data_IF_106906419342
#
_entry.id   IF_106906419342
#
_cell.length_a   1.000
_cell.length_b   1.000
_cell.length_c   1.000
_cell.angle_alpha   90.00
_cell.angle_beta   90.00
_cell.angle_gamma   90.00
#
_symmetry.space_group_name_H-M   'P 1'
#
loop_
_entity.id
_entity.type
_entity.pdbx_description
1 polymer ?
#
# COMPACT_ATOMS: atom_id res chain seq x y z
N UNK A 1 37.65 -47.60 -11.72
CA UNK A 1 36.75 -46.43 -10.48
C UNK A 1 37.93 -45.48 -10.04
N UNK A 2 38.04 -44.38 -10.70
CA UNK A 2 38.89 -43.51 -10.21
C UNK A 2 37.94 -42.83 -8.79
N UNK A 3 39.00 -42.61 -7.94
CA UNK A 3 39.05 -42.10 -6.63
C UNK A 3 38.31 -43.09 -5.86
N UNK A 4 38.67 -44.04 -5.89
CA UNK A 4 38.12 -45.05 -4.68
C UNK A 4 39.34 -45.60 -3.71
N UNK A 5 39.60 -45.30 -2.23
CA UNK A 5 40.45 -45.24 -1.20
C UNK A 5 39.24 -45.58 -0.26
N UNK A 6 40.40 -46.43 0.72
CA UNK A 6 40.07 -46.44 2.24
C UNK A 6 40.01 -45.31 2.70
N UNK A 7 39.51 -45.01 3.67
CA UNK A 7 39.09 -43.50 4.53
C UNK A 7 40.35 -43.90 5.91
N UNK A 8 41.58 -43.38 5.64
CA UNK A 8 41.82 -43.26 6.80
C UNK A 8 42.11 -41.56 7.15
N UNK A 9 42.75 -41.02 8.51
CA UNK A 9 43.23 -39.92 8.41
C UNK A 9 44.04 -39.53 8.18
N UNK A 10 45.22 -40.40 8.10
CA UNK A 10 46.43 -39.74 7.02
C UNK A 10 45.90 -39.71 5.29
N UNK A 11 45.76 -40.38 4.79
CA UNK A 11 45.00 -40.39 3.35
C UNK A 11 44.36 -39.16 3.14
N UNK A 12 43.43 -39.26 3.80
CA UNK A 12 42.30 -37.56 3.65
C UNK A 12 42.91 -36.64 4.37
N UNK A 13 44.38 -36.46 5.06
CA UNK A 13 44.77 -35.08 5.15
C UNK A 13 45.88 -34.79 4.19
N UNK A 14 46.39 -35.97 3.25
CA UNK A 14 46.91 -36.40 1.96
C UNK A 14 46.31 -35.21 0.75
N UNK A 15 45.16 -35.24 1.09
CA UNK A 15 44.29 -35.00 -0.23
C UNK A 15 44.82 -33.24 -0.34
N UNK A 16 45.40 -32.92 -1.62
CA UNK A 16 45.13 -31.46 -2.07
C UNK A 16 44.34 -31.02 -2.83
N UNK A 17 43.97 -29.42 -2.37
CA UNK A 17 42.34 -29.32 -3.54
C UNK A 17 43.58 -29.25 -4.72
N UNK A 18 42.44 -29.35 -5.63
CA UNK A 18 42.41 -29.28 -7.41
C UNK A 18 41.66 -27.70 -7.74
N UNK A 19 42.04 -27.49 -8.90
CA UNK A 19 40.91 -26.68 -9.35
C UNK A 19 39.62 -26.62 -9.74
N UNK A 20 38.98 -27.98 -9.37
CA UNK A 20 37.68 -28.76 -9.86
C UNK A 20 37.52 -29.35 -8.31
N UNK A 21 36.05 -29.36 -7.96
CA UNK A 21 35.86 -30.29 -7.02
C UNK A 21 35.67 -31.98 -7.82
N UNK A 22 36.69 -32.68 -6.50
CA UNK A 22 37.07 -33.71 -6.77
C UNK A 22 36.41 -34.69 -5.60
N UNK A 23 35.96 -35.99 -5.98
CA UNK A 23 35.00 -36.68 -4.98
C UNK A 23 36.11 -37.98 -4.74
N UNK A 24 35.82 -38.66 -3.72
CA UNK A 24 36.37 -39.83 -3.51
C UNK A 24 35.80 -40.85 -2.76
N UNK A 25 35.86 -41.80 -2.61
CA UNK A 25 34.84 -42.78 -2.64
C UNK A 25 35.46 -43.98 -1.75
N UNK A 26 34.66 -44.10 -0.33
CA UNK A 26 35.31 -45.14 0.99
C UNK A 26 34.95 -46.66 0.38
N UNK A 27 35.60 -47.72 0.57
CA UNK A 27 36.42 -48.88 0.35
C UNK A 27 35.54 -49.63 1.07
N UNK A 28 34.96 -48.62 2.40
CA UNK A 28 34.22 -49.11 3.48
C UNK A 28 32.82 -49.33 3.87
N UNK A 29 32.59 -48.17 2.99
CA UNK A 29 31.01 -48.03 3.03
C UNK A 29 30.36 -47.72 1.64
N UNK A 30 30.17 -48.44 0.64
CA UNK A 30 29.61 -47.84 -0.39
C UNK A 30 28.59 -46.91 -0.78
N UNK A 31 29.17 -45.53 -1.37
CA UNK A 31 28.19 -44.28 -1.58
C UNK A 31 28.56 -43.77 -0.39
N UNK A 32 29.60 -43.48 0.56
CA UNK A 32 30.09 -42.57 1.46
C UNK A 32 31.22 -41.93 0.60
N UNK A 33 31.18 -40.37 0.36
CA UNK A 33 31.87 -39.64 -0.46
C UNK A 33 32.74 -38.64 0.33
N UNK A 34 33.90 -38.34 0.12
CA UNK A 34 34.67 -36.66 0.87
C UNK A 34 34.69 -36.30 -0.57
N UNK A 35 34.09 -35.19 -0.55
CA UNK A 35 34.32 -34.26 -2.10
C UNK A 35 35.66 -32.99 -1.17
N UNK A 36 36.52 -33.13 -1.71
CA UNK A 36 37.39 -31.57 -1.57
C UNK A 36 37.14 -30.39 -2.84
N UNK A 37 36.73 -29.13 -1.83
CA UNK A 37 36.48 -28.25 -2.81
C UNK A 37 37.54 -27.59 -3.28
N UNK A 38 37.85 -26.23 -4.23
CA UNK A 38 38.97 -26.19 -4.58
C UNK A 38 39.79 -25.00 -3.44
N UNK A 39 38.60 -24.65 -2.23
CA UNK A 39 38.57 -23.98 -1.19
C UNK A 39 39.59 -24.46 0.03
N UNK A 40 39.82 -26.07 -0.19
CA UNK A 40 40.71 -27.16 0.41
C UNK A 40 39.19 -27.32 1.86
N UNK A 41 38.05 -27.19 1.35
CA UNK A 41 37.40 -28.05 2.45
C UNK A 41 36.75 -29.22 1.91
N UNK A 42 36.30 -30.24 3.11
CA UNK A 42 36.46 -31.91 2.99
C UNK A 42 35.41 -32.11 3.44
N UNK A 43 34.29 -31.80 2.83
CA UNK A 43 32.92 -32.54 3.17
C UNK A 43 33.08 -33.83 2.88
N UNK A 44 32.16 -34.67 3.89
CA UNK A 44 31.29 -36.02 4.08
C UNK A 44 30.08 -36.15 3.21
N UNK A 45 29.66 -37.12 2.58
CA UNK A 45 28.63 -36.79 2.18
C UNK A 45 27.90 -38.12 1.60
N UNK A 46 26.70 -38.22 1.10
CA UNK A 46 26.58 -40.01 0.91
C UNK A 46 26.08 -39.54 -0.73
N UNK A 47 26.43 -40.45 -1.51
CA UNK A 47 25.85 -40.18 -3.07
C UNK A 47 25.66 -41.31 -3.44
N UNK A 48 23.86 -41.12 -3.15
CA UNK A 48 23.05 -42.75 -3.85
C UNK A 48 21.96 -42.41 -4.07
N UNK A 49 21.26 -43.42 -4.68
CA UNK A 49 19.93 -42.69 -5.21
C UNK A 49 18.91 -44.21 -4.45
N UNK A 50 18.07 -42.98 -3.66
CA UNK A 50 17.14 -43.65 -2.79
C UNK A 50 16.25 -44.73 -3.81
N UNK A 51 15.42 -45.40 -2.84
CA UNK A 51 14.55 -46.62 -4.07
C UNK A 51 13.48 -45.72 -4.69
N UNK A 52 13.12 -45.58 -5.42
CA UNK A 52 11.95 -45.02 -6.58
C UNK A 52 12.24 -44.21 -7.08
N UNK A 53 13.85 -43.44 -6.88
CA UNK A 53 13.81 -41.80 -7.33
C UNK A 53 14.45 -42.27 -8.25
N UNK A 54 14.53 -40.98 -9.82
CA UNK A 54 14.93 -40.80 -10.65
C UNK A 54 16.47 -40.39 -10.75
N UNK A 55 16.99 -39.89 -9.40
CA UNK A 55 18.33 -39.18 -9.50
C UNK A 55 19.03 -39.43 -8.52
N UNK A 56 20.21 -39.71 -8.04
CA UNK A 56 21.07 -39.98 -6.71
C UNK A 56 21.01 -38.86 -6.08
N UNK A 57 20.48 -38.80 -4.49
CA UNK A 57 20.43 -38.02 -3.49
C UNK A 57 22.06 -38.25 -3.38
N UNK A 58 22.38 -36.28 -2.74
CA UNK A 58 23.47 -35.65 -1.92
C UNK A 58 23.34 -35.19 -0.67
N UNK A 59 23.82 -35.95 0.34
CA UNK A 59 23.40 -35.98 1.74
C UNK A 59 24.63 -35.73 2.44
N UNK A 60 24.82 -34.39 2.87
CA UNK A 60 25.82 -34.05 3.78
C UNK A 60 25.88 -34.54 5.44
N UNK A 61 26.98 -34.88 5.12
CA UNK A 61 26.88 -35.92 6.42
C UNK A 61 27.95 -34.71 7.86
N UNK A 62 28.79 -34.12 7.49
CA UNK A 62 29.35 -33.32 8.02
C UNK A 62 31.12 -33.07 7.40
N UNK A 63 32.04 -32.23 8.05
CA UNK A 63 33.30 -31.77 7.63
C UNK A 63 34.56 -32.59 8.32
N UNK A 64 35.40 -33.00 7.70
CA UNK A 64 36.94 -33.80 8.06
C UNK A 64 37.50 -32.38 8.25
N UNK A 65 38.49 -32.16 9.32
CA UNK A 65 38.22 -33.15 10.44
C UNK A 65 37.47 -33.07 11.94
N UNK A 66 36.77 -32.14 11.41
CA UNK A 66 35.75 -32.23 12.56
C UNK A 66 34.57 -33.44 13.01
N UNK A 67 34.22 -33.74 11.97
CA UNK A 67 33.38 -35.14 11.93
C UNK A 67 34.45 -36.34 11.67
N UNK A 68 34.68 -37.10 12.56
CA UNK A 68 36.01 -38.21 12.73
C UNK A 68 35.35 -39.00 11.43
N UNK A 69 36.01 -40.36 10.73
CA UNK A 69 35.89 -41.20 9.61
C UNK A 69 34.78 -42.06 10.45
N UNK A 70 35.01 -42.39 11.59
CA UNK A 70 33.75 -43.88 12.05
C UNK A 70 32.53 -42.86 12.52
N UNK A 71 32.68 -41.77 12.87
CA UNK A 71 31.36 -40.87 12.84
C UNK A 71 30.69 -40.85 11.04
N UNK A 72 31.38 -40.46 10.48
CA UNK A 72 31.35 -40.33 8.81
C UNK A 72 30.40 -41.38 8.49
N UNK A 73 31.27 -42.65 8.46
CA UNK A 73 30.67 -44.29 8.52
C UNK A 73 29.46 -44.46 9.24
N UNK A 74 29.24 -44.40 10.46
CA UNK A 74 28.06 -44.35 11.12
C UNK A 74 26.79 -43.53 10.61
N UNK A 75 27.25 -42.26 10.48
CA UNK A 75 26.13 -41.90 10.06
C UNK A 75 25.63 -41.82 8.75
N UNK A 76 26.76 -42.31 7.64
CA UNK A 76 26.32 -42.60 6.55
C UNK A 76 25.16 -44.02 6.19
N UNK A 77 25.94 -44.65 6.88
CA UNK A 77 24.78 -46.09 7.28
C UNK A 77 23.50 -45.72 7.81
N UNK A 78 23.39 -44.80 8.56
CA UNK A 78 21.72 -44.11 8.91
C UNK A 78 21.03 -43.74 7.54
N UNK A 79 21.60 -42.75 6.75
CA UNK A 79 21.37 -42.12 5.63
C UNK A 79 21.09 -43.47 4.80
N UNK A 80 22.12 -43.86 4.65
CA UNK A 80 21.77 -45.36 2.98
C UNK A 80 20.55 -46.12 3.28
N UNK A 81 20.33 -46.08 5.29
CA UNK A 81 19.18 -46.93 5.45
C UNK A 81 18.35 -46.28 4.87
N UNK A 82 17.99 -44.94 5.95
CA UNK A 82 16.67 -44.05 5.30
C UNK A 82 16.55 -44.26 3.08
N UNK A 83 17.68 -44.05 2.74
CA UNK A 83 17.46 -43.81 1.30
C UNK A 83 17.17 -45.24 0.99
N UNK A 84 17.27 -46.61 1.23
CA UNK A 84 16.60 -48.06 1.04
C UNK A 84 15.46 -47.96 1.11
N UNK A 85 15.17 -46.98 2.48
CA UNK A 85 13.39 -47.43 2.72
C UNK A 85 12.95 -46.47 2.09
N UNK A 86 13.02 -45.74 0.79
CA UNK A 86 12.59 -44.82 0.15
C UNK A 86 12.88 -43.00 0.48
N UNK A 87 12.75 -42.54 1.85
CA UNK A 87 13.25 -41.67 2.46
C UNK A 87 14.48 -40.78 2.18
N UNK A 88 14.35 -39.80 1.74
CA UNK A 88 15.40 -38.70 1.66
C UNK A 88 15.99 -38.05 2.25
N UNK A 89 16.85 -38.39 3.04
CA UNK A 89 16.76 -37.22 4.72
C UNK A 89 17.20 -35.99 4.39
N UNK A 90 17.22 -35.74 3.26
CA UNK A 90 17.46 -33.97 2.90
C UNK A 90 15.58 -33.27 2.65
N UNK A 91 15.36 -34.13 2.36
CA UNK A 91 13.58 -33.67 2.19
C UNK A 91 13.34 -33.99 3.68
N UNK A 92 13.51 -35.15 4.36
CA UNK A 92 13.01 -35.33 5.81
C UNK A 92 13.61 -33.76 6.83
N UNK A 93 14.93 -33.19 6.64
CA UNK A 93 15.53 -32.14 7.40
C UNK A 93 14.90 -30.91 6.56
N UNK A 94 14.50 -30.88 5.63
CA UNK A 94 13.60 -30.16 5.19
C UNK A 94 11.85 -29.96 5.90
N UNK A 95 11.63 -30.93 5.40
CA UNK A 95 10.25 -31.15 6.55
C UNK A 95 10.22 -30.04 7.85
N UNK A 96 11.69 -31.10 8.55
CA UNK A 96 11.13 -30.66 9.74
C UNK A 96 11.38 -29.37 10.34
N UNK A 97 12.47 -28.56 9.55
CA UNK A 97 12.45 -26.98 9.30
C UNK A 97 11.45 -26.05 9.19
N UNK A 98 10.61 -26.74 7.66
CA UNK A 98 8.93 -26.17 7.78
C UNK A 98 8.07 -26.63 8.66
N UNK A 99 8.27 -27.30 9.47
CA UNK A 99 7.07 -27.48 10.61
C UNK A 99 7.64 -26.63 11.81
N UNK A 100 9.18 -26.14 12.02
CA UNK A 100 9.53 -25.16 13.00
C UNK A 100 10.02 -24.37 12.50
N UNK A 101 9.27 -23.83 11.36
CA UNK A 101 9.58 -22.49 10.63
C UNK A 101 9.21 -21.10 12.01
N UNK A 102 9.74 -20.33 11.80
CA UNK A 102 9.52 -18.89 12.75
C UNK A 102 8.62 -17.96 12.06
N UNK A 103 7.56 -17.63 13.05
CA UNK A 103 7.07 -16.38 12.50
C UNK A 103 7.58 -15.20 11.93
N UNK A 104 8.97 -14.87 12.57
CA UNK A 104 9.72 -13.91 11.56
C UNK A 104 10.16 -14.48 10.08
N UNK A 105 10.44 -15.66 10.13
CA UNK A 105 10.81 -16.30 9.08
C UNK A 105 9.84 -16.36 7.93
N UNK A 106 8.17 -16.70 8.12
CA UNK A 106 7.39 -16.52 7.61
C UNK A 106 7.43 -15.37 6.95
N UNK A 107 7.25 -14.37 7.59
CA UNK A 107 7.14 -12.99 7.52
C UNK A 107 8.10 -12.48 6.17
N UNK A 108 9.44 -12.70 6.40
CA UNK A 108 10.53 -12.52 5.77
C UNK A 108 10.31 -12.74 3.98
N UNK A 109 9.91 -14.41 4.23
CA UNK A 109 9.75 -14.75 2.79
C UNK A 109 8.34 -14.01 2.26
N UNK A 110 7.57 -14.07 3.26
CA UNK A 110 6.23 -13.34 2.46
C UNK A 110 6.71 -12.21 1.68
N UNK A 111 7.21 -10.94 2.49
CA UNK A 111 7.32 -9.99 2.10
C UNK A 111 8.33 -9.86 0.91
N UNK A 112 9.71 -10.54 0.63
CA UNK A 112 9.93 -11.00 -0.45
C UNK A 112 9.40 -11.38 -1.84
N UNK A 113 7.73 -12.13 -1.58
CA UNK A 113 6.93 -13.13 -2.33
C UNK A 113 6.24 -11.69 -3.31
N UNK A 114 5.88 -10.65 -2.45
CA UNK A 114 4.92 -9.63 -2.59
C UNK A 114 5.34 -8.55 -2.59
N UNK A 115 4.77 -8.13 -4.09
CA UNK A 115 4.75 -6.09 -3.87
C UNK A 115 3.72 -5.39 -2.94
N UNK A 116 4.71 -5.10 -1.95
CA UNK A 116 3.65 -4.50 -0.99
C UNK A 116 4.29 -2.91 -1.08
N UNK A 117 3.07 -1.63 -0.78
CA UNK A 117 3.82 -0.77 -0.63
C UNK A 117 4.72 0.08 0.99
N UNK A 118 5.38 0.81 0.84
CA UNK A 118 6.33 1.45 1.66
C UNK A 118 5.48 1.35 3.06
N UNK A 119 4.05 2.00 3.10
CA UNK A 119 3.39 2.12 4.12
C UNK A 119 2.76 0.56 4.53
N UNK A 120 2.35 -0.33 3.43
CA UNK A 120 1.95 -1.40 4.15
C UNK A 120 2.66 -2.58 5.36
N UNK A 121 4.14 -2.38 4.22
CA UNK A 121 5.69 -3.23 4.99
C UNK A 121 5.53 -2.51 6.06
N UNK A 122 6.02 -0.86 6.74
CA UNK A 122 6.42 -0.27 7.47
C UNK A 122 4.84 -0.66 8.72
N UNK A 123 4.10 -0.33 8.40
CA UNK A 123 3.16 -0.69 9.38
C UNK A 123 2.80 -2.59 10.02
N UNK A 124 3.29 -3.08 8.92
CA UNK A 124 3.55 -4.75 9.48
C UNK A 124 4.76 -4.90 9.83
N UNK A 125 5.25 -4.67 9.88
CA UNK A 125 6.99 -4.15 10.53
C UNK A 125 6.54 -4.04 11.98
N UNK A 126 5.81 -2.45 12.16
CA UNK A 126 5.30 -2.36 13.48
C UNK A 126 4.53 -2.94 14.25
N UNK A 127 3.68 -3.59 13.60
CA UNK A 127 2.46 -4.79 14.38
C UNK A 127 3.49 -6.13 14.62
N UNK A 128 4.09 -6.42 13.81
CA UNK A 128 5.04 -7.89 14.47
C UNK A 128 6.05 -7.00 15.49
N UNK A 129 6.63 -6.18 15.28
CA UNK A 129 7.61 -5.65 16.30
C UNK A 129 6.70 -5.44 17.73
N UNK A 130 5.37 -4.86 17.63
CA UNK A 130 4.87 -3.96 18.86
C UNK A 130 3.64 -5.20 19.25
N UNK A 131 3.09 -6.40 18.67
CA UNK A 131 2.10 -6.92 19.45
C UNK A 131 2.57 -8.62 19.09
N UNK A 132 3.70 -9.03 18.36
CA UNK A 132 4.08 -10.47 18.44
C UNK A 132 5.41 -10.47 18.63
N UNK A 133 6.04 -9.47 19.41
CA UNK A 133 7.35 -9.76 20.08
C UNK A 133 7.37 -11.01 20.37
N UNK A 134 7.04 -11.93 21.46
CA UNK A 134 7.13 -12.75 21.96
C UNK A 134 6.42 -13.91 21.09
N UNK A 135 6.01 -14.19 19.62
CA UNK A 135 6.21 -14.72 18.28
C UNK A 135 7.20 -14.61 17.80
N UNK A 136 7.91 -13.94 17.49
CA UNK A 136 8.40 -13.85 16.21
C UNK A 136 9.93 -15.02 15.96
N UNK A 137 10.35 -15.20 16.99
CA UNK A 137 11.11 -16.59 17.25
C UNK A 137 10.82 -18.03 17.04
N UNK A 138 9.45 -17.74 17.87
CA UNK A 138 8.50 -18.99 18.34
C UNK A 138 8.47 -19.87 16.42
N UNK A 139 8.24 -21.19 16.65
CA UNK A 139 6.95 -21.71 15.51
C UNK A 139 6.05 -21.18 15.13
N UNK A 140 5.87 -20.73 13.82
CA UNK A 140 4.20 -20.12 13.53
C UNK A 140 3.33 -21.27 14.01
N UNK A 141 3.25 -22.45 14.00
CA UNK A 141 2.29 -23.62 14.82
C UNK A 141 1.98 -23.41 16.11
N UNK A 142 2.80 -22.22 17.11
CA UNK A 142 2.38 -21.62 18.37
C UNK A 142 1.50 -20.79 18.70
N UNK A 143 1.07 -20.02 17.48
CA UNK A 143 0.39 -19.59 17.26
C UNK A 143 -1.25 -20.35 17.27
N UNK A 144 -1.68 -20.79 18.58
CA UNK A 144 -2.68 -21.96 17.97
C UNK A 144 -4.21 -20.77 18.11
N UNK A 145 -5.43 -21.60 17.67
CA UNK A 145 -6.60 -20.70 17.97
C UNK A 145 -6.88 -19.54 19.37
N UNK A 146 -6.90 -20.80 20.84
CA UNK A 146 -6.36 -20.28 21.78
C UNK A 146 -5.20 -18.65 22.25
N UNK A 147 -4.35 -19.04 21.64
CA UNK A 147 -3.08 -17.46 21.04
C UNK A 147 -3.66 -16.49 20.83
N UNK A 148 -4.36 -16.83 19.31
CA UNK A 148 -5.45 -16.08 18.28
C UNK A 148 -6.21 -15.45 19.13
N UNK A 149 -6.96 -16.04 19.44
CA UNK A 149 -8.46 -15.01 20.33
C UNK A 149 -7.77 -14.32 22.19
N UNK A 150 -6.78 -14.61 22.34
CA UNK A 150 -6.03 -14.21 23.84
C UNK A 150 -5.33 -13.00 23.18
N UNK A 151 -4.68 -13.10 21.99
CA UNK A 151 -3.74 -11.77 21.43
C UNK A 151 -4.69 -10.85 20.80
N UNK A 152 -5.83 -11.53 20.37
CA UNK A 152 -6.56 -10.43 19.84
C UNK A 152 -7.67 -9.37 21.25
N UNK A 153 -8.14 -10.46 22.15
CA UNK A 153 -8.33 -9.18 23.24
C UNK A 153 -7.52 -8.92 23.98
N UNK A 154 -5.97 -8.94 24.21
CA UNK A 154 -5.17 -8.49 24.79
C UNK A 154 -4.75 -7.13 24.07
N UNK A 155 -4.59 -7.52 22.57
CA UNK A 155 -4.83 -5.91 21.80
C UNK A 155 -6.04 -4.99 22.12
N UNK A 156 -6.84 -5.76 21.91
CA UNK A 156 -8.04 -5.04 21.64
C UNK A 156 -7.89 -3.87 22.96
N UNK A 157 -7.71 -4.22 24.24
CA UNK A 157 -7.74 -3.92 25.84
C UNK A 157 -6.91 -3.25 26.19
N UNK A 158 -5.69 -3.05 25.19
CA UNK A 158 -4.30 -2.74 25.38
C UNK A 158 -3.65 -3.27 26.51
N UNK A 159 -3.60 -4.80 27.32
CA UNK A 159 -2.74 -5.38 27.80
C UNK A 159 -1.62 -6.03 27.51
N UNK A 160 -1.42 -5.59 26.49
CA UNK A 160 0.24 -5.55 25.70
C UNK A 160 0.98 -4.57 26.23
N UNK A 161 2.46 -5.60 26.95
CA UNK A 161 3.33 -4.66 27.42
C UNK A 161 3.77 -3.63 26.17
N UNK A 162 3.84 -2.04 26.88
CA UNK A 162 4.23 -0.94 26.13
C UNK A 162 2.94 -0.49 25.27
N UNK A 163 2.33 -0.86 25.43
CA UNK A 163 0.98 -0.46 24.63
C UNK A 163 -0.34 1.17 26.08
N UNK A 164 0.00 1.83 25.05
CA UNK A 164 -0.70 3.39 26.33
C UNK A 164 -1.96 2.85 26.32
N UNK A 165 -2.98 2.56 25.16
CA UNK A 165 -4.71 2.19 25.62
C UNK A 165 -4.66 0.87 24.35
N UNK A 166 -6.03 0.46 24.49
CA UNK A 166 -6.39 -0.85 23.44
C UNK A 166 -6.92 -0.28 22.51
N UNK A 167 -6.87 -1.23 21.13
CA UNK A 167 -7.41 -0.87 19.77
C UNK A 167 -8.20 -1.35 18.89
N UNK A 168 -9.28 -1.85 18.80
CA UNK A 168 -10.25 -2.86 18.08
C UNK A 168 -9.49 -2.61 16.75
N UNK A 169 -9.52 -1.56 15.88
CA UNK A 169 -8.77 -1.32 14.83
C UNK A 169 -7.41 -1.85 14.73
N UNK A 170 -6.65 -1.95 15.52
CA UNK A 170 -5.12 -2.32 15.45
C UNK A 170 -5.64 -4.01 15.98
N UNK A 171 -6.26 -4.86 16.81
CA UNK A 171 -6.12 -5.70 16.88
C UNK A 171 -7.04 -6.56 15.35
N UNK A 172 -7.91 -5.83 14.93
CA UNK A 172 -8.32 -6.60 13.60
C UNK A 172 -7.41 -6.58 12.63
N UNK A 173 -6.38 -5.61 12.50
CA UNK A 173 -5.38 -5.40 11.64
C UNK A 173 -4.35 -6.36 12.06
N UNK A 174 -3.80 -6.70 13.00
CA UNK A 174 -2.92 -7.74 13.46
C UNK A 174 -3.54 -9.02 13.25
N UNK A 175 -4.47 -9.51 13.45
CA UNK A 175 -5.02 -10.78 13.06
C UNK A 175 -5.02 -10.85 11.28
N UNK A 176 -5.60 -9.50 10.51
CA UNK A 176 -5.16 -9.78 9.50
C UNK A 176 -3.99 -10.12 8.27
N UNK A 177 -2.96 -9.39 9.20
CA UNK A 177 -1.74 -9.73 9.01
C UNK A 177 -1.45 -11.36 9.34
N UNK A 178 -1.92 -12.10 10.63
CA UNK A 178 -1.25 -12.79 10.65
C UNK A 178 -2.14 -14.41 9.64
N UNK A 179 -3.42 -13.53 9.51
CA UNK A 179 -4.31 -14.53 8.55
C UNK A 179 -3.97 -14.82 7.37
N UNK A 180 -3.27 -13.72 6.68
CA UNK A 180 -1.99 -13.67 5.16
C UNK A 180 -1.08 -14.07 5.80
N UNK A 181 -0.14 -14.34 6.68
CA UNK A 181 0.98 -15.26 6.80
C UNK A 181 0.83 -17.00 6.84
N UNK A 182 -0.12 -17.07 7.47
CA UNK A 182 -0.97 -18.44 7.61
C UNK A 182 -1.59 -19.11 5.73
N UNK A 183 -1.93 -17.93 5.88
CA UNK A 183 -2.29 -18.35 4.43
C UNK A 183 -1.08 -18.79 3.14
N UNK A 184 -0.26 -17.50 3.48
CA UNK A 184 0.91 -17.84 2.47
C UNK A 184 1.71 -19.08 3.20
N UNK A 185 1.93 -19.28 4.33
CA UNK A 185 2.65 -20.89 5.12
C UNK A 185 2.35 -21.71 4.49
N UNK A 186 1.13 -22.08 4.31
CA UNK A 186 0.32 -23.12 3.62
C UNK A 186 1.02 -23.23 2.30
N UNK A 187 1.08 -22.54 1.53
CA UNK A 187 1.47 -23.01 -0.02
C UNK A 187 2.65 -23.28 0.27
N UNK A 188 3.69 -22.38 0.95
CA UNK A 188 5.16 -22.23 0.77
C UNK A 188 6.02 -23.25 1.27
N UNK A 189 5.83 -23.74 2.75
CA UNK A 189 5.90 -24.35 3.52
C UNK A 189 5.45 -26.08 3.22
N UNK A 190 5.81 -27.24 2.53
CA UNK A 190 5.15 -28.38 2.73
C UNK A 190 6.28 -29.51 3.03
N UNK A 191 5.35 -30.34 3.88
CA UNK A 191 5.73 -31.63 4.08
C UNK A 191 6.25 -32.82 3.16
N UNK A 192 6.31 -33.55 3.75
CA UNK A 192 6.35 -34.56 2.39
C UNK A 192 5.69 -34.89 1.65
N UNK A 193 6.38 -35.48 0.33
CA UNK A 193 5.31 -35.82 -1.09
C UNK A 193 4.66 -34.52 -1.07
N UNK A 194 4.90 -32.79 -0.90
CA UNK A 194 4.11 -32.01 -1.08
C UNK A 194 2.72 -31.90 -0.10
N UNK A 195 2.94 -32.32 0.83
CA UNK A 195 1.62 -32.57 2.19
C UNK A 195 1.65 -31.26 2.84
N UNK A 196 0.44 -30.27 2.58
CA UNK A 196 -0.03 -29.55 3.75
C UNK A 196 0.69 -29.43 4.96
N UNK A 197 1.54 -28.89 5.63
CA UNK A 197 1.54 -28.35 7.09
C UNK A 197 1.20 -27.69 7.63
N UNK A 198 0.31 -25.95 7.00
CA UNK A 198 -0.42 -25.25 7.78
C UNK A 198 -1.70 -25.71 7.00
N UNK A 199 -2.45 -26.92 7.20
CA UNK A 199 -3.71 -27.12 6.70
C UNK A 199 -4.79 -25.63 7.27
N UNK A 200 -4.87 -25.92 8.77
CA UNK A 200 -5.69 -24.55 9.20
C UNK A 200 -5.05 -23.75 9.05
N UNK A 201 -6.15 -22.33 9.46
CA UNK A 201 -5.97 -21.10 9.96
C UNK A 201 -6.01 -20.82 11.33
N UNK A 202 -5.44 -20.63 12.07
CA UNK A 202 -6.24 -20.78 13.26
C UNK A 202 -6.82 -19.03 13.64
N UNK A 203 -6.90 -18.09 12.52
CA UNK A 203 -7.59 -16.77 12.37
C UNK A 203 -8.82 -17.15 12.11
N UNK A 204 -9.06 -18.27 11.87
CA UNK A 204 -10.61 -18.46 11.08
C UNK A 204 -11.79 -18.28 12.56
N UNK A 205 -11.19 -18.77 13.59
CA UNK A 205 -11.79 -19.12 15.03
C UNK A 205 -12.46 -17.96 14.99
N UNK A 206 -11.91 -16.20 14.67
CA UNK A 206 -12.82 -14.94 15.09
C UNK A 206 -13.85 -15.07 14.43
N UNK A 207 -13.66 -15.35 12.75
CA UNK A 207 -14.83 -15.53 12.21
C UNK A 207 -16.15 -16.70 12.65
N UNK A 208 -15.53 -17.51 12.86
CA UNK A 208 -16.34 -18.92 13.58
C UNK A 208 -16.96 -17.86 14.82
N UNK A 209 -16.24 -17.17 16.18
CA UNK A 209 -17.40 -16.75 16.52
C UNK A 209 -17.37 -15.32 17.02
N UNK A 210 -17.32 -14.85 15.52
CA UNK A 210 -17.96 -13.31 15.47
C UNK A 210 -17.40 -12.45 16.16
N UNK A 211 -15.99 -12.42 16.15
CA UNK A 211 -14.99 -11.83 17.15
C UNK A 211 -14.50 -10.92 16.40
N UNK A 212 -14.51 -10.23 15.16
CA UNK A 212 -14.08 -9.28 14.80
C UNK A 212 -14.97 -7.74 15.53
N UNK A 213 -14.19 -7.04 15.43
CA UNK A 213 -14.94 -6.00 15.90
C UNK A 213 -15.80 -5.53 14.98
N UNK A 214 -15.84 -5.10 13.75
CA UNK A 214 -16.82 -4.93 12.55
C UNK A 214 -16.42 -3.23 12.88
N UNK A 215 -15.51 -2.44 13.03
CA UNK A 215 -15.67 -1.02 12.98
C UNK A 215 -16.51 -0.40 11.78
N UNK A 216 -16.82 0.69 12.59
CA UNK A 216 -18.15 1.21 11.43
C UNK A 216 -17.45 2.06 10.41
N UNK A 217 -17.89 2.79 9.30
CA UNK A 217 -16.95 3.31 8.49
C UNK A 217 -17.31 4.64 9.16
N UNK A 218 -16.14 5.74 9.29
CA UNK A 218 -16.38 6.95 9.77
C UNK A 218 -17.25 7.48 8.25
N UNK A 219 -18.31 8.31 8.62
CA UNK A 219 -19.74 8.85 7.82
C UNK A 219 -19.20 10.59 7.64
N UNK A 220 -18.35 11.12 8.66
CA UNK A 220 -17.85 12.51 9.06
C UNK A 220 -17.78 12.94 7.39
N UNK A 221 -18.32 14.57 6.99
CA UNK A 221 -17.89 14.89 6.09
C UNK A 221 -18.45 16.67 6.82
N UNK A 222 -17.72 17.51 5.85
CA UNK A 222 -18.42 19.12 6.25
C UNK A 222 -19.82 19.28 5.61
N UNK A 223 -20.86 19.76 5.79
CA UNK A 223 -21.92 19.76 5.58
C UNK A 223 -22.29 21.39 4.98
N UNK A 224 -23.31 21.54 3.73
CA UNK A 224 -23.31 22.54 2.97
C UNK A 224 -22.91 23.77 3.95
N UNK A 225 -23.92 24.03 5.21
CA UNK A 225 -24.09 24.79 5.65
C UNK A 225 -22.60 25.31 6.77
N UNK A 226 -21.57 24.57 6.82
CA UNK A 226 -20.27 24.22 7.29
C UNK A 226 -19.20 25.03 6.77
N UNK A 227 -19.59 24.83 5.08
CA UNK A 227 -18.20 25.19 4.42
C UNK A 227 -18.36 26.69 4.67
N UNK A 228 -19.07 27.66 5.09
CA UNK A 228 -18.43 29.19 5.17
C UNK A 228 -17.64 29.09 6.32
N UNK A 229 -17.82 29.02 7.61
CA UNK A 229 -17.51 28.66 8.62
C UNK A 229 -15.68 28.25 7.83
N UNK A 230 -16.07 26.53 7.59
CA UNK A 230 -14.72 26.74 7.41
C UNK A 230 -13.57 27.07 6.22
N UNK A 231 -14.03 28.05 5.34
CA UNK A 231 -13.37 28.31 4.80
C UNK A 231 -12.73 30.24 5.33
N UNK A 232 -13.79 30.62 5.91
CA UNK A 232 -13.06 32.00 6.55
C UNK A 232 -12.19 31.57 7.14
N UNK A 233 -12.43 30.51 8.56
CA UNK A 233 -11.07 30.23 9.12
C UNK A 233 -9.76 29.61 8.58
N UNK A 234 -10.04 28.96 7.77
CA UNK A 234 -8.86 28.38 6.50
C UNK A 234 -8.13 29.40 6.22
N UNK A 235 -9.05 30.59 5.56
CA UNK A 235 -8.37 31.82 4.99
C UNK A 235 -7.61 32.60 6.06
N UNK A 236 -8.37 32.81 6.97
CA UNK A 236 -7.82 33.74 8.19
C UNK A 236 -6.38 33.42 8.89
N UNK A 237 -6.79 31.81 9.07
CA UNK A 237 -5.41 31.20 9.41
C UNK A 237 -4.05 30.95 8.51
N UNK A 238 -4.48 31.14 7.04
CA UNK A 238 -2.98 31.29 5.57
C UNK A 238 -2.86 32.41 6.12
N UNK A 239 -3.57 33.40 6.33
CA UNK A 239 -3.19 35.08 6.13
C UNK A 239 -2.30 35.53 7.60
N UNK A 240 -2.87 34.78 8.37
CA UNK A 240 -2.00 34.41 9.72
C UNK A 240 -0.65 34.52 9.63
N UNK A 241 -0.33 33.03 8.77
CA UNK A 241 0.74 32.34 9.00
C UNK A 241 1.58 33.08 8.02
N UNK A 242 1.25 33.72 6.93
CA UNK A 242 1.67 34.53 6.10
C UNK A 242 2.60 35.74 6.84
N UNK A 243 1.72 36.06 7.76
CA UNK A 243 2.35 37.46 8.26
C UNK A 243 3.60 36.86 9.16
N UNK A 244 2.61 35.90 9.94
CA UNK A 244 3.91 35.05 10.46
C UNK A 244 5.12 34.65 10.23
N UNK A 245 5.46 34.68 9.13
CA UNK A 245 6.26 34.17 8.20
C UNK A 245 6.68 33.06 8.23
N UNK A 246 5.45 32.11 8.69
CA UNK A 246 4.86 30.93 8.42
C UNK A 246 4.85 29.64 6.99
N UNK A 247 5.86 29.62 6.69
CA UNK A 247 5.29 28.99 5.02
C UNK A 247 4.64 28.14 4.96
N UNK A 248 5.46 26.94 6.27
CA UNK A 248 4.40 25.55 6.27
C UNK A 248 3.08 25.39 6.90
N UNK A 249 2.69 26.21 7.42
CA UNK A 249 1.22 26.67 8.27
C UNK A 249 0.77 27.19 6.89
N UNK A 250 1.11 28.09 5.66
CA UNK A 250 0.80 28.86 4.90
C UNK A 250 0.29 27.91 3.52
N UNK A 251 1.50 27.10 3.19
CA UNK A 251 1.18 25.67 2.20
C UNK A 251 0.40 24.55 2.76
N UNK A 252 0.29 24.45 3.99
CA UNK A 252 -0.78 23.30 4.71
C UNK A 252 -1.81 23.84 4.14
N UNK A 253 -2.24 25.47 4.78
CA UNK A 253 -3.79 25.78 4.31
C UNK A 253 -4.03 26.03 2.89
N UNK A 254 -3.07 25.79 1.29
CA UNK A 254 -3.31 25.88 0.23
C UNK A 254 -3.60 24.63 0.06
N UNK A 255 -3.34 23.37 1.06
CA UNK A 255 -3.59 22.01 0.45
C UNK A 255 -4.38 21.61 0.96
N UNK A 256 -4.72 22.37 2.00
CA UNK A 256 -6.62 21.90 2.42
C UNK A 256 -7.34 22.42 1.56
N UNK A 257 -7.10 23.43 1.02
CA UNK A 257 -8.20 24.10 -0.01
C UNK A 257 -7.91 23.50 -1.21
N UNK A 258 -7.19 22.87 -1.91
CA UNK A 258 -7.15 22.34 -3.43
C UNK A 258 -7.76 20.67 -3.26
N UNK A 259 -7.03 20.55 -1.70
CA UNK A 259 -8.25 19.06 -1.48
C UNK A 259 -9.70 18.76 -1.77
N UNK A 260 -10.07 19.71 -0.63
CA UNK A 260 -11.24 20.57 -0.69
C UNK A 260 -12.49 20.47 -2.20
N UNK A 261 -11.74 21.28 -3.20
CA UNK A 261 -11.48 21.23 -4.40
C UNK A 261 -11.91 20.12 -5.33
N UNK A 262 -10.79 19.33 -5.04
CA UNK A 262 -10.51 18.22 -5.78
C UNK A 262 -11.00 16.87 -5.75
N UNK A 263 -11.05 17.00 -4.41
CA UNK A 263 -11.29 15.51 -3.36
C UNK A 263 -9.87 14.60 -3.68
N UNK A 264 -8.60 15.06 -3.95
CA UNK A 264 -7.50 14.08 -3.86
C UNK A 264 -7.71 13.67 -2.33
N UNK A 265 -6.96 12.02 -2.80
CA UNK A 265 -6.26 11.46 -1.69
C UNK A 265 -4.73 12.48 -1.02
N UNK A 266 -4.49 12.53 0.11
CA UNK A 266 -3.51 12.98 0.90
C UNK A 266 -2.17 12.52 0.44
N UNK A 267 -2.03 11.82 0.13
CA UNK A 267 -0.25 11.18 -0.23
C UNK A 267 -0.35 12.11 -2.17
N UNK A 268 -1.76 11.52 -3.02
CA UNK A 268 -1.69 12.40 -4.38
C UNK A 268 -1.27 13.55 -4.17
N UNK A 269 -1.87 14.90 -3.22
CA UNK A 269 -1.47 16.22 -3.24
C UNK A 269 0.00 16.57 -2.50
N UNK A 270 0.17 15.62 -1.03
CA UNK A 270 1.37 15.97 -1.08
C UNK A 270 2.41 15.36 -1.48
N UNK A 271 2.42 14.56 -2.40
CA UNK A 271 3.61 14.41 -3.89
C UNK A 271 3.12 15.37 -5.09
N UNK A 272 2.63 16.28 -5.36
CA UNK A 272 1.74 16.62 -6.50
C UNK A 272 2.94 17.66 -7.09
N UNK A 273 3.59 17.61 -8.38
CA UNK A 273 4.90 18.26 -8.84
C UNK A 273 4.52 19.48 -10.19
N UNK A 274 4.99 20.10 -10.13
CA UNK A 274 4.75 21.07 -11.11
C UNK A 274 4.66 20.68 -12.15
N UNK A 275 5.45 19.23 -12.74
CA UNK A 275 5.81 18.81 -14.03
C UNK A 275 4.47 18.48 -14.41
N UNK A 276 3.54 18.16 -13.32
CA UNK A 276 2.33 17.82 -13.46
C UNK A 276 1.00 18.15 -13.72
N UNK A 277 1.56 19.47 -13.86
CA UNK A 277 0.15 20.69 -14.13
C UNK A 277 0.64 21.60 -14.94
N UNK A 278 -0.48 22.02 -16.03
CA UNK A 278 -0.53 22.24 -17.43
C UNK A 278 -1.72 23.73 -17.13
N UNK A 279 -1.07 24.51 -16.78
CA UNK A 279 -1.78 25.85 -16.36
C UNK A 279 -3.09 26.45 -17.79
N UNK A 280 -2.54 25.87 -18.99
CA UNK A 280 -2.92 26.59 -20.04
C UNK A 280 -3.86 25.55 -20.75
N UNK A 281 -3.47 24.33 -20.34
CA UNK A 281 -4.83 23.34 -21.12
C UNK A 281 -5.61 23.08 -19.67
N UNK A 282 -5.03 23.99 -18.41
CA UNK A 282 -6.12 23.78 -17.73
C UNK A 282 -6.28 21.89 -17.14
N UNK A 283 -5.31 21.24 -16.83
CA UNK A 283 -5.31 19.93 -16.15
C UNK A 283 -4.32 19.86 -15.38
N UNK A 284 -4.28 18.83 -14.72
CA UNK A 284 -2.94 17.91 -14.00
C UNK A 284 -3.26 16.49 -13.76
N UNK A 285 -1.97 16.19 -13.49
CA UNK A 285 -2.30 14.62 -13.70
C UNK A 285 -1.16 13.90 -12.57
N UNK A 286 -1.90 12.69 -12.53
CA UNK A 286 -1.84 12.01 -10.99
C UNK A 286 -1.15 10.76 -11.73
N UNK A 287 0.59 11.10 -11.64
CA UNK A 287 0.85 9.40 -11.73
C UNK A 287 0.86 8.11 -10.71
N UNK A 288 1.16 8.72 -10.10
CA UNK A 288 1.13 7.65 -8.60
C UNK A 288 -0.17 7.97 -7.70
N UNK A 289 -0.75 6.91 -7.82
CA UNK A 289 -2.10 6.62 -7.34
C UNK A 289 -2.06 5.79 -6.56
N UNK A 290 -2.83 5.49 -5.67
CA UNK A 290 -3.28 4.45 -4.81
C UNK A 290 -3.74 2.62 -5.58
N UNK A 291 -4.31 3.13 -6.50
CA UNK A 291 -4.97 1.98 -7.45
C UNK A 291 -4.13 2.05 -8.52
N UNK A 292 -2.92 2.30 -8.88
CA UNK A 292 -1.71 2.14 -10.14
C UNK A 292 -2.78 2.40 -11.15
N UNK A 293 -3.73 3.30 -11.42
CA UNK A 293 -3.94 3.63 -12.27
C UNK A 293 -4.05 4.70 -12.74
N UNK A 294 -3.14 5.88 -13.47
CA UNK A 294 -2.98 7.32 -13.29
C UNK A 294 -4.14 8.24 -13.21
N UNK A 295 -4.58 9.17 -13.05
CA UNK A 295 -5.63 10.18 -12.90
C UNK A 295 -5.17 11.64 -13.62
N UNK A 296 -6.04 11.90 -14.74
CA UNK A 296 -5.49 13.74 -15.44
C UNK A 296 -7.13 13.87 -15.01
N UNK A 297 -7.34 15.04 -14.19
CA UNK A 297 -8.20 16.21 -13.97
C UNK A 297 -8.03 17.64 -14.15
N UNK A 298 -9.39 18.29 -14.80
CA UNK A 298 -9.29 19.42 -15.19
C UNK A 298 -8.99 20.46 -13.96
N UNK A 299 -8.63 21.53 -14.17
CA UNK A 299 -8.61 23.26 -12.96
C UNK A 299 -9.67 23.81 -13.13
N UNK A 300 -10.29 23.81 -12.21
CA UNK A 300 -11.11 25.07 -12.17
C UNK A 300 -10.70 26.12 -12.18
N UNK A 301 -11.42 27.41 -12.43
CA UNK A 301 -11.21 28.07 -12.18
C UNK A 301 -10.88 28.85 -11.05
N UNK A 302 -11.38 28.59 -9.90
CA UNK A 302 -10.86 29.07 -8.65
C UNK A 302 -9.62 27.88 -8.45
N UNK A 303 -9.14 26.85 -8.25
CA UNK A 303 -7.93 26.21 -8.36
C UNK A 303 -7.14 26.81 -9.24
N UNK A 304 -7.42 27.34 -10.34
CA UNK A 304 -6.50 27.82 -11.35
C UNK A 304 -5.89 29.21 -10.73
N UNK A 305 -6.41 29.68 -10.05
CA UNK A 305 -6.18 31.08 -9.19
C UNK A 305 -4.97 30.77 -8.38
N UNK A 306 -5.59 29.69 -7.46
CA UNK A 306 -4.44 28.96 -6.41
C UNK A 306 -3.40 28.53 -6.77
N UNK A 307 -3.51 27.81 -7.87
CA UNK A 307 -2.26 27.11 -8.23
C UNK A 307 -1.57 28.15 -8.88
N UNK A 308 -1.60 28.79 -9.50
CA UNK A 308 -1.62 30.67 -10.29
C UNK A 308 -0.35 31.27 -8.97
N UNK A 309 -0.92 31.25 -7.85
CA UNK A 309 -0.20 32.15 -6.52
C UNK A 309 0.39 31.05 -5.95
N UNK A 310 0.38 29.53 -6.01
CA UNK A 310 1.75 28.49 -5.53
C UNK A 310 2.48 28.63 -6.14
N UNK A 311 2.96 28.79 -7.72
CA UNK A 311 3.96 28.53 -8.78
C UNK A 311 4.75 29.82 -8.93
N UNK A 312 4.21 31.44 -8.05
CA UNK A 312 5.06 32.20 -7.98
C UNK A 312 6.09 31.65 -6.33
N UNK A 313 5.98 30.61 -5.63
CA UNK A 313 6.44 30.72 -4.63
C UNK A 313 6.89 28.90 -5.11
N UNK A 314 7.29 28.41 -6.39
CA UNK A 314 7.78 27.21 -6.68
C UNK A 314 9.46 27.29 -6.49
N UNK A 315 9.94 26.27 -6.19
CA UNK A 315 11.28 26.10 -5.70
C UNK A 315 11.80 24.81 -6.76
N UNK A 316 13.04 24.58 -6.60
CA UNK A 316 13.89 24.10 -7.31
C UNK A 316 13.51 22.23 -7.66
N UNK A 317 12.81 22.15 -6.26
CA UNK A 317 12.72 20.83 -5.72
C UNK A 317 11.18 20.30 -6.74
N UNK A 318 10.25 21.08 -7.25
CA UNK A 318 9.53 21.05 -7.92
C UNK A 318 8.07 20.56 -7.24
N UNK A 319 8.02 20.53 -6.12
CA UNK A 319 6.77 20.04 -5.47
C UNK A 319 6.01 21.13 -5.26
N UNK A 320 4.69 21.41 -5.80
CA UNK A 320 3.23 22.58 -5.60
C UNK A 320 2.98 22.72 -4.31
N UNK A 321 3.39 21.98 -3.10
CA UNK A 321 3.17 22.19 -1.85
C UNK A 321 4.24 21.80 -1.51
N UNK A 322 5.71 22.84 -1.63
CA UNK A 322 7.07 22.34 -1.23
C UNK A 322 6.85 23.55 -0.14
N UNK A 323 7.90 22.99 0.72
CA UNK A 323 8.28 23.64 2.31
C UNK A 323 10.01 23.26 2.28
N UNK A 324 10.61 24.34 3.34
CA UNK A 324 11.38 24.16 3.37
C UNK A 324 11.88 23.08 5.15
N UNK A 325 12.33 21.97 4.45
CA UNK A 325 12.63 20.46 4.79
C UNK A 325 13.41 19.34 4.03
N UNK A 326 14.17 18.59 4.46
CA UNK A 326 14.81 17.50 4.16
C UNK A 326 14.17 16.94 2.78
N UNK A 327 12.50 16.95 2.57
CA UNK A 327 12.21 16.45 2.16
C UNK A 327 11.23 17.10 0.77
N UNK A 328 11.69 18.53 1.02
CA UNK A 328 11.31 19.53 0.13
C UNK A 328 9.55 19.82 -0.06
N UNK A 329 8.96 19.12 1.00
CA UNK A 329 7.18 18.98 0.48
C UNK A 329 6.68 18.82 1.87
N UNK A 330 5.71 19.06 1.87
CA UNK A 330 4.73 18.67 3.52
C UNK A 330 4.52 17.17 3.56
N UNK A 331 5.59 16.56 4.70
CA UNK A 331 5.14 14.79 5.04
C UNK A 331 3.92 14.88 6.06
N UNK A 332 4.10 15.74 7.37
CA UNK A 332 2.80 16.16 8.25
C UNK A 332 1.94 16.84 8.44
N UNK A 333 0.88 17.23 8.01
CA UNK A 333 0.39 18.67 8.19
C UNK A 333 -0.47 18.34 9.80
N UNK A 334 -0.83 17.09 10.37
CA UNK A 334 -1.66 17.59 11.63
C UNK A 334 -1.37 18.55 12.52
N UNK A 335 -0.87 19.23 12.75
CA UNK A 335 -0.59 20.05 13.92
C UNK A 335 -1.21 21.29 13.12
N UNK A 336 -0.91 21.56 12.02
CA UNK A 336 -1.84 22.75 11.33
C UNK A 336 -3.44 22.63 11.09
N UNK A 337 -3.73 20.68 10.92
CA UNK A 337 -4.69 20.37 10.67
C UNK A 337 -5.51 20.80 11.85
N UNK A 338 -4.82 20.26 13.10
CA UNK A 338 -5.43 20.36 14.48
C UNK A 338 -5.84 22.03 14.86
N UNK A 339 -4.77 23.21 14.56
CA UNK A 339 -4.87 24.45 14.77
C UNK A 339 -6.35 24.97 14.20
N UNK A 340 -6.43 24.04 13.19
CA UNK A 340 -7.27 24.89 12.14
C UNK A 340 -8.46 23.98 12.80
N UNK A 341 -9.15 23.02 13.09
CA UNK A 341 -10.21 22.41 14.10
C UNK A 341 -10.45 23.02 15.46
N UNK A 342 -9.65 23.19 15.88
CA UNK A 342 -9.41 24.37 17.14
C UNK A 342 -10.03 25.73 17.21
N UNK A 343 -10.32 26.06 15.66
CA UNK A 343 -11.02 27.22 15.44
C UNK A 343 -12.45 27.02 15.00
N UNK A 344 -12.80 25.36 14.95
CA UNK A 344 -13.83 25.28 13.58
C UNK A 344 -15.19 24.98 15.26
N UNK A 345 -16.32 24.94 14.82
CA UNK A 345 -17.23 24.49 15.30
C UNK A 345 -17.89 22.70 15.56
N UNK A 346 -16.45 22.29 14.12
CA UNK A 346 -16.66 20.99 14.56
C UNK A 346 -14.96 20.28 13.83
N UNK A 347 -14.89 18.92 13.85
CA UNK A 347 -13.82 18.27 13.33
C UNK A 347 -13.50 18.14 11.86
N UNK A 348 -12.99 17.98 11.63
CA UNK A 348 -12.78 17.28 9.89
C UNK A 348 -10.86 16.76 10.00
N UNK A 349 -11.27 15.69 8.76
CA UNK A 349 -9.61 15.52 8.40
C UNK A 349 -9.72 15.60 6.96
N UNK A 350 -8.46 15.49 6.54
CA UNK A 350 -8.42 15.27 4.89
C UNK A 350 -9.58 14.56 3.89
N UNK A 351 -9.33 13.59 4.94
CA UNK A 351 -10.13 12.40 4.15
C UNK A 351 -11.68 12.85 4.19
N UNK A 352 -12.19 13.11 5.07
CA UNK A 352 -13.52 14.14 5.25
C UNK A 352 -13.92 14.80 3.99
N UNK A 353 -12.91 16.24 3.56
CA UNK A 353 -12.99 17.09 2.41
C UNK A 353 -12.85 16.08 1.51
N UNK A 354 -12.47 14.89 1.20
CA UNK A 354 -12.38 14.07 -0.13
C UNK A 354 -14.61 13.32 0.08
N UNK A 355 -14.99 13.21 1.16
CA UNK A 355 -16.26 12.73 1.26
C UNK A 355 -16.87 13.77 0.73
N UNK A 356 -16.82 15.22 1.42
CA UNK A 356 -17.61 16.06 1.18
C UNK A 356 -17.79 16.64 -0.43
N UNK A 357 -16.63 16.53 -1.41
CA UNK A 357 -16.73 16.38 -2.62
C UNK A 357 -17.35 15.51 -3.05
N UNK A 358 -17.46 14.34 -2.69
CA UNK A 358 -18.25 13.29 -3.04
C UNK A 358 -19.82 13.44 -3.15
N UNK A 359 -20.01 14.05 -1.79
CA UNK A 359 -21.47 14.48 -0.71
C UNK A 359 -21.98 15.49 -2.10
N UNK A 360 -21.25 16.38 -2.55
CA UNK A 360 -21.35 17.46 -3.76
C UNK A 360 -21.44 17.38 -4.72
N UNK A 361 -21.01 16.56 -5.30
CA UNK A 361 -21.06 15.56 -6.78
C UNK A 361 -21.95 14.97 -7.09
N UNK A 362 -22.46 13.92 -5.66
CA UNK A 362 -23.77 13.29 -5.66
C UNK A 362 -25.49 14.08 -5.94
N UNK A 363 -25.14 15.38 -5.03
CA UNK A 363 -26.13 16.47 -4.73
C UNK A 363 -26.55 17.12 -6.10
N UNK A 364 -25.89 17.50 -6.51
CA UNK A 364 -25.89 18.06 -7.74
C UNK A 364 -25.96 16.74 -9.17
N UNK A 365 -25.94 15.88 -8.42
CA UNK A 365 -26.73 14.49 -9.71
C UNK A 365 -25.44 14.04 -10.61
N UNK A 366 -24.63 14.23 -10.73
CA UNK A 366 -23.36 13.96 -11.41
C UNK A 366 -23.40 12.38 -11.60
N UNK A 367 -23.30 11.74 -13.02
CA UNK A 367 -23.46 10.86 -12.78
C UNK A 367 -22.28 9.68 -12.48
N UNK A 368 -22.95 8.40 -11.85
CA UNK A 368 -21.96 7.86 -10.83
C UNK A 368 -20.76 7.53 -11.59
N UNK A 369 -20.00 6.87 -13.08
CA UNK A 369 -19.05 7.16 -13.68
C UNK A 369 -18.06 8.16 -13.25
N UNK A 370 -18.72 9.56 -14.06
CA UNK A 370 -18.32 11.09 -13.51
C UNK A 370 -17.46 11.06 -12.16
N UNK A 371 -18.18 11.12 -11.49
CA UNK A 371 -17.91 10.79 -9.81
C UNK A 371 -16.74 9.85 -9.63
N UNK A 372 -16.70 8.87 -10.21
CA UNK A 372 -15.72 7.74 -9.81
C UNK A 372 -14.48 7.50 -10.56
N UNK A 373 -14.26 8.55 -11.60
CA UNK A 373 -13.94 8.94 -12.29
C UNK A 373 -12.88 10.38 -12.17
N UNK A 374 -13.80 11.06 -11.17
CA UNK A 374 -12.94 12.29 -10.45
C UNK A 374 -12.24 11.82 -9.33
N UNK A 375 -12.71 10.58 -8.85
CA UNK A 375 -12.08 10.52 -7.39
C UNK A 375 -11.12 9.18 -7.79
N UNK A 376 -10.89 8.51 -8.71
CA UNK A 376 -10.18 7.52 -8.96
C UNK A 376 -10.00 6.18 -8.32
N UNK A 377 -11.78 6.36 -7.98
CA UNK A 377 -12.35 4.82 -7.57
C UNK A 377 -12.68 3.62 -8.43
N UNK A 378 -11.77 2.57 -8.24
CA UNK A 378 -11.65 1.45 -8.94
C UNK A 378 -13.34 0.90 -9.18
N UNK A 379 -13.86 0.47 -10.17
CA UNK A 379 -15.27 0.13 -10.17
C UNK A 379 -14.81 -1.85 -10.12
N UNK A 380 -16.01 -2.20 -9.66
CA UNK A 380 -15.76 -4.09 -9.54
C UNK A 380 -15.22 -4.42 -11.09
N UNK A 381 -14.41 -5.99 -10.80
CA UNK A 381 -13.77 -6.22 -12.36
C UNK A 381 -15.34 -6.30 -12.66
N UNK A 382 -16.27 -6.88 -12.61
CA UNK A 382 -17.50 -7.13 -13.83
C UNK A 382 -18.28 -6.18 -14.10
N UNK A 383 -18.00 -4.24 -13.78
CA UNK A 383 -17.96 -3.65 -14.47
C UNK A 383 -18.08 -3.67 -15.75
N UNK A 384 -18.41 -4.19 -17.07
CA UNK A 384 -18.20 -4.04 -18.21
C UNK A 384 -18.93 -2.76 -18.67
N UNK A 385 -19.10 -1.81 -18.62
CA UNK A 385 -19.54 -1.15 -18.77
C UNK A 385 -18.92 0.23 -18.49
N UNK A 386 -17.78 0.07 -17.64
CA UNK A 386 -17.13 1.08 -17.23
C UNK A 386 -15.86 0.60 -18.81
N UNK A 387 -15.13 -0.28 -18.46
CA UNK A 387 -14.50 -0.49 -19.77
C UNK A 387 -14.55 0.22 -21.51
N UNK A 388 -16.25 0.45 -21.57
CA UNK A 388 -16.87 1.25 -22.63
C UNK A 388 -16.59 2.78 -22.54
N UNK A 389 -16.52 3.26 -21.19
CA UNK A 389 -16.81 4.53 -20.81
C UNK A 389 -15.33 5.25 -20.64
N UNK A 390 -15.01 6.11 -21.66
CA UNK A 390 -13.79 7.20 -22.15
C UNK A 390 -14.16 8.49 -21.22
N UNK A 391 -13.77 8.40 -20.09
CA UNK A 391 -14.22 10.00 -19.58
C UNK A 391 -13.07 11.07 -20.03
N UNK A 392 -12.44 12.02 -20.86
CA UNK A 392 -11.56 12.52 -21.03
C UNK A 392 -11.37 13.70 -19.91
N UNK A 393 -10.00 14.07 -19.79
CA UNK A 393 -10.16 15.72 -19.13
C UNK A 393 -12.06 16.47 -19.26
N UNK A 394 -11.85 16.77 -20.79
CA UNK A 394 -12.86 17.50 -21.66
C UNK A 394 -14.17 17.49 -20.83
N UNK A 395 -14.75 16.38 -20.88
CA UNK A 395 -15.82 15.64 -20.32
C UNK A 395 -15.57 16.10 -18.48
N UNK A 396 -14.77 15.83 -18.15
CA UNK A 396 -15.00 16.04 -16.81
C UNK A 396 -14.79 17.46 -16.20
N UNK A 397 -14.75 18.43 -17.09
CA UNK A 397 -14.52 19.69 -17.13
C UNK A 397 -15.52 20.63 -16.49
N UNK A 398 -16.94 20.58 -17.23
CA UNK A 398 -18.38 20.98 -16.53
C UNK A 398 -18.30 20.20 -15.54
N UNK A 399 -18.06 18.83 -15.43
CA UNK A 399 -18.66 18.66 -13.70
C UNK A 399 -17.71 18.61 -12.54
N UNK A 400 -16.39 19.15 -12.46
CA UNK A 400 -15.15 19.85 -11.82
C UNK A 400 -15.64 20.96 -11.80
N UNK A 401 -16.26 21.58 -12.52
CA UNK A 401 -16.40 23.18 -12.15
C UNK A 401 -17.94 23.38 -11.62
N UNK A 402 -18.81 22.71 -11.86
CA UNK A 402 -19.89 22.30 -11.30
C UNK A 402 -20.38 22.61 -9.72
N UNK A 403 -19.16 21.32 -9.35
CA UNK A 403 -18.50 21.42 -7.97
C UNK A 403 -17.78 21.97 -7.03
N UNK A 404 -17.07 22.58 -7.76
CA UNK A 404 -16.39 23.90 -7.38
C UNK A 404 -17.35 25.45 -7.30
N UNK A 405 -18.07 25.39 -8.37
CA UNK A 405 -19.16 26.64 -8.31
C UNK A 405 -20.16 26.53 -7.12
N UNK A 406 -20.17 24.92 -6.41
CA UNK A 406 -21.16 24.59 -5.52
C UNK A 406 -20.50 25.10 -4.41
N UNK A 407 -18.99 24.64 -4.06
CA UNK A 407 -18.26 25.20 -2.96
C UNK A 407 -18.49 26.10 -2.82
N UNK A 408 -18.21 26.73 -3.72
CA UNK A 408 -17.23 28.74 -3.54
C UNK A 408 -19.13 29.30 -3.54
N UNK A 409 -19.84 29.14 -4.05
CA UNK A 409 -21.40 29.91 -3.58
C UNK A 409 -21.71 29.42 -2.30
N UNK A 410 -21.36 28.16 -1.18
CA UNK A 410 -21.72 28.02 -0.24
C UNK A 410 -20.83 28.50 0.98
N UNK A 411 -19.78 28.77 0.38
CA UNK A 411 -18.44 29.24 1.03
C UNK A 411 -18.67 30.95 1.24
N UNK A 412 -19.27 31.45 0.46
CA UNK A 412 -19.68 32.46 0.29
C UNK A 412 -18.06 33.35 -0.47
N UNK A 413 -17.61 32.86 -0.80
CA UNK A 413 -16.31 32.84 -1.17
C UNK A 413 -16.58 33.82 -2.83
N UNK A 414 -17.60 33.30 -3.61
CA UNK A 414 -17.78 33.55 -5.11
C UNK A 414 -18.04 35.27 -4.81
N UNK A 415 -18.74 35.48 -4.01
CA UNK A 415 -19.21 36.94 -3.91
C UNK A 415 -18.15 37.83 -4.03
N UNK A 416 -17.17 37.47 -3.96
CA UNK A 416 -15.62 38.58 -3.98
C UNK A 416 -14.89 38.57 -5.26
N UNK A 417 -14.91 37.21 -5.31
CA UNK A 417 -13.65 37.12 -6.76
C UNK A 417 -14.03 37.16 -8.36
N UNK A 418 -15.62 36.90 -8.23
CA UNK A 418 -16.32 37.22 -9.81
C UNK A 418 -16.78 38.22 -10.01
N UNK A 419 -16.50 39.41 -11.11
CA UNK A 419 -17.04 39.99 -11.79
C UNK A 419 -18.61 40.01 -11.79
N UNK A 420 -19.56 40.35 -11.28
CA UNK A 420 -20.74 40.10 -11.75
C UNK A 420 -21.23 39.90 -13.50
N UNK A 421 -21.49 38.51 -13.74
CA UNK A 421 -21.84 38.29 -14.96
C UNK A 421 -23.24 39.08 -15.11
N UNK A 422 -22.76 40.61 -15.48
CA UNK A 422 -24.12 40.88 -15.98
C UNK A 422 -25.00 40.09 -16.45
N UNK A 423 -26.25 39.70 -15.51
CA UNK A 423 -27.14 39.32 -16.32
C UNK A 423 -27.37 39.79 -18.03
N UNK A 424 -27.09 38.78 -18.98
CA UNK A 424 -27.04 38.90 -20.20
C UNK A 424 -28.83 39.18 -20.91
N UNK A 425 -29.64 39.22 -19.77
CA UNK A 425 -31.10 39.44 -19.95
C UNK A 425 -31.20 40.65 -20.20
N UNK A 426 -30.46 41.33 -19.22
CA UNK A 426 -30.88 43.13 -19.37
C UNK A 426 -30.59 43.97 -20.48
N UNK A 427 -29.43 43.54 -21.19
CA UNK A 427 -28.58 43.49 -22.21
C UNK A 427 -29.96 43.39 -23.69
N UNK A 428 -30.09 42.38 -23.20
CA UNK A 428 -31.53 41.91 -24.69
C UNK A 428 -32.59 42.42 -24.15
N UNK A 429 -33.15 42.48 -23.22
CA UNK A 429 -33.93 43.25 -22.81
C UNK A 429 -34.14 45.45 -23.35
N UNK A 430 -33.12 46.29 -23.17
CA UNK A 430 -32.68 46.75 -22.82
C UNK A 430 -32.61 47.56 -24.67
N UNK A 431 -31.76 46.07 -25.67
CA UNK A 431 -31.85 46.32 -27.00
C UNK A 431 -32.95 45.89 -27.18
N UNK A 432 -34.33 44.94 -27.31
CA UNK A 432 -35.60 44.80 -27.63
C UNK A 432 -36.34 46.14 -27.04
N UNK A 433 -36.24 46.79 -26.08
CA UNK A 433 -36.76 48.42 -25.91
C UNK A 433 -36.32 49.05 -26.27
N UNK A 434 -35.43 49.52 -27.03
CA UNK A 434 -34.83 50.63 -27.94
C UNK A 434 -35.17 49.88 -29.12
N UNK A 435 -35.98 49.12 -30.31
CA UNK A 435 -35.93 49.05 -31.15
C UNK A 435 -38.04 49.38 -31.53
N UNK A 436 -37.85 50.07 -32.50
CA UNK A 436 -39.19 51.00 -33.18
C UNK A 436 -39.78 49.36 -33.88
N UNK A 437 -41.06 49.45 -33.23
CA UNK A 437 -42.47 48.52 -33.56
C UNK A 437 -42.16 47.30 -34.92
N UNK A 438 -41.75 48.41 -36.53
CA UNK A 438 -41.25 47.62 -37.26
C UNK A 438 -40.04 46.55 -37.37
N UNK A 439 -39.09 47.49 -36.67
CA UNK A 439 -37.91 46.23 -36.17
C UNK A 439 -38.23 45.20 -34.91
N UNK A 440 -38.79 45.55 -34.42
CA UNK A 440 -39.60 44.06 -33.49
C UNK A 440 -40.60 43.04 -34.09
N UNK A 441 -41.34 43.84 -35.00
CA UNK A 441 -41.81 42.90 -36.05
C UNK A 441 -41.10 41.88 -37.07
N UNK A 442 -39.91 42.62 -37.69
CA UNK A 442 -38.79 42.06 -38.26
C UNK A 442 -38.13 40.76 -37.76
N UNK A 443 -37.68 41.41 -36.29
CA UNK A 443 -36.94 40.16 -35.67
C UNK A 443 -37.41 39.07 -35.40
N UNK A 444 -38.79 39.32 -34.98
CA UNK A 444 -40.11 38.51 -34.31
C UNK A 444 -40.09 37.43 -35.76
N UNK A 445 -40.17 37.75 -36.92
CA UNK A 445 -40.49 37.12 -38.46
C UNK A 445 -38.84 36.38 -38.62
N UNK A 446 -37.71 36.55 -38.22
CA UNK A 446 -36.57 36.02 -38.60
C UNK A 446 -36.45 35.17 -37.52
N UNK A 447 -36.32 34.82 -36.49
CA UNK A 447 -37.08 33.95 -35.59
C UNK A 447 -37.68 32.80 -35.53
N UNK A 448 -38.66 33.65 -36.14
CA UNK A 448 -40.08 32.30 -36.59
C UNK A 448 -39.09 31.40 -37.85
N UNK A 449 -38.26 32.11 -38.81
CA UNK A 449 -38.09 31.59 -40.33
C UNK A 449 -36.64 31.17 -39.66
N UNK A 450 -36.40 31.10 -38.61
CA UNK A 450 -35.37 30.00 -37.98
C UNK A 450 -35.46 28.84 -36.96
N UNK A 451 -36.23 28.80 -36.84
CA UNK A 451 -36.99 27.48 -36.14
C UNK A 451 -38.22 26.43 -37.43
#
# INVERSE_FOLDING_TARGET
MKNSLRFTVKELTALKPTNKRTRYHDTAVDGLVLEVSPSGTKPFRVYKRAKGAKSPSNVSLGQFPSLTIDQARTKAREALNELAMGINPNERMRVEKNHHVSLQKVFDDYRLSKSLSSNTLKGYEQALKCYFSTYLKKPLMALTEEAVKKLHADISAGRIEGMRSGSHAQADLCMRLLRALFNYAKYEYRGFNNQIIFAENPVKILSHQRAWHNLERRRTYIRSHQLKEFFEVLHSKRERYILEKNQFGSTVCDLVEMAALTGLRRNELLTLEWESIDLDAKSFYVSKTKNGVPLELPIGHYLCELLSRRLSLKDERGFVFNVDNSQGRIVDPRKVLSAINDELSFEFTLHDLRRTYTTVAESLSLGTYTIKRLLNHKSKRDDVTEGYTILTPEELRSPSQRIEDYILEKSEIRSQVLPQKSSSSTGFSEFIGELGNEEKKKLMKLLMDSL
#
